data_IF_545098385333
#
_entry.id   IF_545098385333
#
_cell.length_a   1.000
_cell.length_b   1.000
_cell.length_c   1.000
_cell.angle_alpha   90.00
_cell.angle_beta   90.00
_cell.angle_gamma   90.00
#
_symmetry.space_group_name_H-M   'P 1'
#
loop_
_entity.id
_entity.type
_entity.pdbx_description
1 polymer ?
#
# COMPACT_ATOMS: atom_id res chain seq x y z
N UNK A 1 47.74 -32.88 -2.10
CA UNK A 1 47.37 -33.28 -3.26
C UNK A 1 45.96 -32.47 -4.13
N UNK A 2 46.00 -32.06 -4.84
CA UNK A 2 45.10 -31.33 -5.88
C UNK A 2 44.32 -32.09 -6.67
N UNK A 3 42.66 -32.57 -6.86
CA UNK A 3 42.08 -33.15 -7.73
C UNK A 3 41.61 -31.68 -8.88
N UNK A 4 41.54 -31.97 -9.88
CA UNK A 4 41.21 -30.78 -11.11
C UNK A 4 40.01 -31.15 -11.07
N UNK A 5 39.01 -29.76 -11.29
CA UNK A 5 38.04 -29.36 -11.97
C UNK A 5 38.32 -29.53 -13.51
N UNK A 6 37.14 -30.63 -14.01
CA UNK A 6 36.85 -30.70 -15.51
C UNK A 6 35.99 -30.71 -15.63
N UNK A 7 35.09 -30.24 -16.65
CA UNK A 7 34.26 -30.30 -18.02
C UNK A 7 32.59 -30.20 -16.85
N UNK A 8 32.12 -29.22 -16.81
CA UNK A 8 30.43 -29.12 -17.43
C UNK A 8 30.02 -27.87 -18.27
N UNK A 9 30.74 -27.85 -19.25
CA UNK A 9 29.75 -27.19 -20.49
C UNK A 9 28.97 -27.85 -21.34
N UNK A 10 27.58 -27.73 -20.65
CA UNK A 10 26.56 -28.94 -21.41
C UNK A 10 25.76 -27.36 -22.18
N UNK A 11 26.12 -28.01 -23.67
CA UNK A 11 24.98 -27.76 -24.60
C UNK A 11 23.47 -26.96 -23.71
N UNK A 12 23.37 -25.53 -24.53
CA UNK A 12 22.07 -25.34 -24.20
C UNK A 12 21.65 -25.16 -25.88
N UNK A 13 21.18 -26.04 -26.40
CA UNK A 13 20.96 -26.69 -27.77
C UNK A 13 19.34 -25.49 -27.69
N UNK A 14 19.28 -23.86 -28.44
CA UNK A 14 18.59 -23.44 -28.72
C UNK A 14 17.38 -23.85 -29.53
N UNK A 15 16.06 -24.30 -29.05
CA UNK A 15 14.72 -24.47 -29.91
C UNK A 15 14.73 -23.61 -30.54
N UNK A 16 14.20 -23.40 -31.81
CA UNK A 16 14.19 -22.37 -32.39
C UNK A 16 12.38 -22.19 -32.39
N UNK A 17 12.22 -21.08 -31.65
CA UNK A 17 10.41 -20.64 -31.01
C UNK A 17 9.90 -20.87 -33.19
N UNK A 18 8.78 -21.95 -32.91
CA UNK A 18 7.87 -21.56 -33.75
C UNK A 18 7.04 -20.71 -33.88
N UNK A 19 7.21 -19.61 -35.28
CA UNK A 19 6.67 -18.72 -35.58
C UNK A 19 5.59 -19.20 -35.90
N UNK A 20 4.09 -18.62 -34.73
CA UNK A 20 2.63 -18.92 -35.38
C UNK A 20 2.13 -18.45 -36.58
N UNK A 21 1.69 -19.48 -37.80
CA UNK A 21 1.72 -18.27 -39.07
C UNK A 21 0.20 -17.65 -38.61
N UNK A 22 0.33 -16.21 -38.80
CA UNK A 22 -0.13 -14.52 -38.55
C UNK A 22 -2.00 -15.33 -38.66
N UNK A 23 -2.56 -16.16 -39.59
CA UNK A 23 -3.70 -17.12 -39.92
C UNK A 23 -4.30 -17.80 -38.51
N UNK A 24 -4.09 -17.88 -37.56
CA UNK A 24 -3.94 -19.06 -36.60
C UNK A 24 -4.56 -17.85 -35.11
N UNK A 25 -3.36 -16.42 -35.59
CA UNK A 25 -4.09 -15.86 -34.48
C UNK A 25 -5.23 -14.77 -34.93
N UNK A 26 -5.46 -14.83 -36.09
CA UNK A 26 -6.55 -13.95 -36.40
C UNK A 26 -8.24 -14.68 -36.30
N UNK A 27 -7.99 -15.82 -36.24
CA UNK A 27 -9.30 -16.67 -36.25
C UNK A 27 -10.13 -16.72 -34.26
N UNK A 28 -8.54 -16.90 -33.78
CA UNK A 28 -8.93 -16.95 -31.92
C UNK A 28 -9.42 -15.40 -31.68
N UNK A 29 -9.03 -14.79 -31.88
CA UNK A 29 -9.31 -13.17 -31.97
C UNK A 29 -11.32 -12.91 -31.88
N UNK A 30 -11.78 -13.55 -33.34
CA UNK A 30 -12.72 -13.42 -33.56
C UNK A 30 -13.89 -14.28 -33.01
N UNK A 31 -13.12 -15.64 -32.81
CA UNK A 31 -14.26 -16.40 -31.15
C UNK A 31 -14.12 -15.69 -29.79
N UNK A 32 -13.23 -15.22 -29.85
CA UNK A 32 -13.27 -14.42 -27.79
C UNK A 32 -14.31 -13.09 -27.93
N UNK A 33 -14.09 -12.54 -29.18
CA UNK A 33 -15.40 -11.18 -29.67
C UNK A 33 -16.84 -12.04 -29.34
N UNK A 34 -16.97 -13.03 -29.93
CA UNK A 34 -18.55 -13.50 -30.04
C UNK A 34 -18.84 -13.49 -28.61
N UNK A 35 -18.23 -14.08 -27.30
CA UNK A 35 -18.31 -14.36 -26.36
C UNK A 35 -18.92 -13.54 -25.14
N UNK A 36 -19.49 -12.02 -25.87
CA UNK A 36 -19.94 -11.41 -24.96
C UNK A 36 -21.10 -11.52 -24.68
N UNK A 37 -21.18 -12.09 -23.39
CA UNK A 37 -22.69 -12.75 -22.60
C UNK A 37 -23.18 -11.43 -21.95
N UNK A 38 -24.62 -10.87 -22.37
CA UNK A 38 -25.05 -9.69 -21.90
C UNK A 38 -25.46 -9.70 -20.23
N UNK A 39 -24.72 -10.02 -19.65
CA UNK A 39 -24.51 -9.05 -18.19
C UNK A 39 -25.58 -8.08 -17.69
N UNK A 40 -26.39 -7.81 -18.20
CA UNK A 40 -27.53 -7.44 -17.61
C UNK A 40 -28.34 -7.78 -16.86
N UNK A 41 -28.34 -6.83 -15.47
CA UNK A 41 -28.98 -6.95 -14.78
C UNK A 41 -30.03 -8.04 -13.99
N UNK A 42 -29.38 -8.40 -12.32
CA UNK A 42 -30.56 -8.74 -11.46
C UNK A 42 -29.88 -8.89 -9.84
N UNK A 43 -28.73 -7.99 -9.47
CA UNK A 43 -28.39 -7.66 -8.26
C UNK A 43 -29.37 -6.58 -7.38
N UNK A 44 -30.42 -6.26 -7.42
CA UNK A 44 -31.24 -5.32 -6.61
C UNK A 44 -31.69 -6.14 -5.65
N UNK A 45 -31.67 -5.76 -4.44
CA UNK A 45 -32.13 -6.26 -3.25
C UNK A 45 -31.65 -7.49 -2.41
N UNK A 46 -31.06 -7.16 -1.69
CA UNK A 46 -30.74 -7.08 0.03
C UNK A 46 -29.97 -7.19 0.57
N UNK A 47 -28.36 -7.10 0.57
CA UNK A 47 -27.24 -7.31 1.11
C UNK A 47 -26.47 -6.04 1.08
N UNK A 48 -26.64 -4.99 0.97
CA UNK A 48 -25.33 -3.82 1.67
C UNK A 48 -26.31 -2.50 2.07
N UNK A 49 -26.73 -2.48 3.12
CA UNK A 49 -26.60 -1.33 4.10
C UNK A 49 -25.40 -0.85 3.62
N UNK A 50 -25.16 0.72 3.49
CA UNK A 50 -24.01 1.42 3.51
C UNK A 50 -23.51 1.18 5.00
N UNK A 51 -22.37 0.77 5.52
CA UNK A 51 -21.97 0.50 7.06
C UNK A 51 -21.44 2.17 7.36
N UNK A 52 -21.80 2.80 6.38
CA UNK A 52 -21.56 4.46 7.09
C UNK A 52 -22.61 5.43 6.02
N UNK A 53 -23.75 5.78 6.29
CA UNK A 53 -24.38 6.74 5.93
C UNK A 53 -24.01 8.35 6.34
N UNK A 54 -23.60 8.43 5.19
CA UNK A 54 -23.08 10.21 5.49
C UNK A 54 -24.21 10.79 5.48
N UNK A 55 -24.79 11.13 6.07
CA UNK A 55 -25.67 12.48 5.91
C UNK A 55 -25.00 13.76 5.16
N UNK A 56 -25.59 14.06 3.84
CA UNK A 56 -25.21 15.19 3.13
C UNK A 56 -25.57 16.32 3.67
N UNK A 57 -26.40 16.41 4.98
CA UNK A 57 -26.99 17.74 5.37
C UNK A 57 -25.54 18.18 6.08
N UNK A 58 -25.15 17.01 7.00
CA UNK A 58 -23.81 17.27 7.63
C UNK A 58 -22.26 17.76 7.25
N UNK A 59 -22.80 17.30 5.55
CA UNK A 59 -21.64 17.93 4.93
C UNK A 59 -21.71 19.21 4.66
N UNK A 60 -22.64 19.55 3.91
CA UNK A 60 -22.68 21.05 3.66
C UNK A 60 -22.64 22.25 4.67
N UNK A 61 -22.31 21.72 5.55
CA UNK A 61 -21.93 22.83 6.86
C UNK A 61 -20.25 22.23 7.81
N UNK A 62 -19.33 22.83 6.81
CA UNK A 62 -17.81 22.51 7.76
C UNK A 62 -17.98 23.25 8.86
N UNK A 63 -18.52 22.41 10.28
CA UNK A 63 -18.72 23.19 11.33
C UNK A 63 -17.65 22.27 12.12
N UNK A 64 -16.40 21.90 11.62
CA UNK A 64 -15.41 21.17 12.19
C UNK A 64 -14.11 22.42 12.92
N UNK A 65 -15.33 23.52 13.58
CA UNK A 65 -14.10 24.23 14.41
C UNK A 65 -14.44 23.35 15.61
N UNK A 66 -13.81 22.81 16.87
CA UNK A 66 -12.43 23.86 17.12
C UNK A 66 -11.32 21.89 17.85
N UNK A 67 -11.26 21.53 17.08
CA UNK A 67 -9.99 20.63 17.11
C UNK A 67 -9.34 20.00 15.94
N UNK A 68 -9.47 20.62 14.54
CA UNK A 68 -8.29 20.24 14.19
C UNK A 68 -7.00 20.91 14.18
N UNK A 69 -6.04 20.33 15.30
CA UNK A 69 -4.60 20.38 15.21
C UNK A 69 -3.83 20.29 14.28
N UNK A 70 -3.23 21.33 13.72
CA UNK A 70 -2.52 21.52 12.23
C UNK A 70 -1.55 20.88 12.79
N UNK A 71 -1.16 19.89 11.04
CA UNK A 71 0.42 19.29 11.37
C UNK A 71 1.13 20.64 10.02
N UNK A 72 1.59 21.03 10.93
CA UNK A 72 2.34 22.34 10.14
C UNK A 72 3.03 21.42 8.78
N UNK A 73 3.46 22.22 7.51
CA UNK A 73 4.10 22.71 6.47
C UNK A 73 5.01 21.77 5.92
N UNK A 74 5.38 20.08 5.14
CA UNK A 74 5.87 19.78 4.25
C UNK A 74 5.41 19.98 3.05
N UNK A 75 5.92 20.54 2.04
CA UNK A 75 5.30 20.37 0.58
C UNK A 75 4.43 19.54 0.10
N UNK A 76 3.51 20.32 -0.03
CA UNK A 76 1.90 20.54 0.07
C UNK A 76 0.85 19.53 -0.82
N UNK A 77 1.32 18.58 -1.12
CA UNK A 77 0.43 17.70 -1.44
C UNK A 77 0.32 16.06 -0.91
N UNK A 78 0.85 15.93 0.40
CA UNK A 78 1.53 14.92 0.98
C UNK A 78 0.32 14.50 2.34
N UNK A 79 -0.22 15.97 2.56
CA UNK A 79 -0.64 16.01 4.27
C UNK A 79 -1.38 15.02 4.69
N UNK A 80 -1.71 13.97 3.81
CA UNK A 80 -2.36 12.42 4.40
C UNK A 80 -1.40 11.67 5.22
N UNK A 81 -0.36 12.01 4.64
CA UNK A 81 1.10 11.18 4.95
C UNK A 81 1.17 10.81 6.21
N UNK A 82 1.10 9.51 6.78
CA UNK A 82 1.09 8.40 8.04
C UNK A 82 2.28 8.67 8.30
N UNK A 83 2.86 9.47 9.63
CA UNK A 83 4.39 8.41 9.94
C UNK A 83 4.53 7.50 10.65
N UNK A 84 5.49 6.82 10.54
CA UNK A 84 5.66 5.25 10.64
C UNK A 84 5.53 5.69 12.38
N UNK A 85 6.36 6.86 13.36
CA UNK A 85 6.73 6.39 14.57
C UNK A 85 4.97 6.32 15.36
N UNK A 86 3.87 6.92 14.94
CA UNK A 86 2.65 6.97 15.46
C UNK A 86 2.15 5.99 15.34
N UNK A 87 2.73 5.06 14.41
CA UNK A 87 1.84 3.85 14.62
C UNK A 87 1.58 2.60 15.32
N UNK A 88 0.23 1.79 15.54
CA UNK A 88 0.26 0.95 17.00
C UNK A 88 0.60 -0.29 16.22
N UNK A 89 1.33 -1.17 16.41
CA UNK A 89 1.89 -2.92 15.39
C UNK A 89 0.94 -3.46 16.21
N UNK A 90 0.39 -4.15 15.27
CA UNK A 90 -0.58 -5.46 15.88
C UNK A 90 -0.12 -6.61 15.02
N UNK A 91 0.90 -6.81 14.62
CA UNK A 91 1.07 -7.90 13.83
C UNK A 91 2.56 -7.57 12.82
N UNK A 92 3.31 -8.06 13.06
CA UNK A 92 4.89 -8.07 12.58
C UNK A 92 6.26 -9.30 12.08
N UNK A 93 6.48 -9.51 11.39
CA UNK A 93 7.28 -10.08 10.96
C UNK A 93 8.53 -9.75 9.85
N UNK A 94 9.71 -9.55 10.52
CA UNK A 94 10.78 -8.78 10.11
C UNK A 94 10.52 -7.72 9.27
N UNK A 95 10.74 -7.37 8.26
CA UNK A 95 10.67 -6.50 7.35
C UNK A 95 9.15 -5.68 7.00
N UNK A 96 7.81 -7.21 7.60
CA UNK A 96 6.64 -6.41 7.07
C UNK A 96 5.85 -5.92 8.65
N UNK A 97 5.24 -4.85 8.56
CA UNK A 97 4.30 -4.36 9.39
C UNK A 97 3.24 -4.17 9.72
N UNK A 98 2.02 -5.00 10.05
CA UNK A 98 0.59 -4.70 10.00
C UNK A 98 0.23 -3.85 11.49
N UNK A 99 0.19 -2.85 11.33
CA UNK A 99 -0.17 -1.80 12.27
C UNK A 99 -1.86 -0.93 12.30
N UNK A 100 -2.26 -0.23 13.26
CA UNK A 100 -3.18 0.64 13.52
C UNK A 100 -2.69 2.25 13.39
N UNK A 101 -3.35 2.74 12.73
CA UNK A 101 -2.94 3.99 12.67
C UNK A 101 -4.87 4.83 12.97
N UNK A 102 -5.39 5.40 13.91
CA UNK A 102 -6.56 5.80 14.45
C UNK A 102 -6.71 7.33 14.57
N UNK A 103 -5.66 8.15 13.74
CA UNK A 103 -6.04 9.56 14.40
C UNK A 103 -7.54 10.03 13.22
N UNK A 104 -8.67 9.89 14.00
CA UNK A 104 -9.73 10.75 13.18
C UNK A 104 -9.63 12.10 12.43
N UNK A 105 -10.08 12.82 11.55
CA UNK A 105 -10.43 12.09 10.06
C UNK A 105 -9.56 11.52 8.98
N UNK A 106 -8.09 11.82 9.43
CA UNK A 106 -6.84 11.20 8.77
C UNK A 106 -6.70 9.88 8.68
N UNK A 107 -7.57 9.23 9.64
CA UNK A 107 -7.71 7.25 9.21
C UNK A 107 -8.40 7.33 8.19
N UNK A 108 -9.10 8.06 7.90
CA UNK A 108 -10.72 7.68 6.47
C UNK A 108 -9.77 7.34 5.14
N UNK A 109 -10.55 6.72 4.30
CA UNK A 109 -10.13 6.24 3.09
C UNK A 109 -8.86 5.21 2.99
N UNK A 110 -7.98 4.96 1.78
CA UNK A 110 -7.10 4.34 0.95
C UNK A 110 -6.02 4.98 0.58
N UNK A 111 -4.48 5.42 1.00
CA UNK A 111 -3.73 5.38 0.04
C UNK A 111 -2.52 4.33 0.27
N UNK A 112 -1.40 3.83 -0.80
CA UNK A 112 -0.80 3.05 -0.78
C UNK A 112 0.24 3.87 -2.07
N UNK A 113 1.12 3.45 -1.43
CA UNK A 113 2.28 4.11 -2.39
C UNK A 113 3.79 2.87 -1.77
N UNK A 114 4.51 2.58 -3.18
CA UNK A 114 5.81 1.71 -3.14
C UNK A 114 6.22 1.25 -4.56
N UNK A 115 7.01 0.55 -4.60
CA UNK A 115 7.91 0.34 -5.42
C UNK A 115 8.21 -1.23 -5.35
N UNK A 116 7.96 -2.13 -6.07
CA UNK A 116 7.86 -3.48 -6.55
C UNK A 116 8.66 -3.77 -7.55
N UNK A 117 10.42 -4.46 -7.73
CA UNK A 117 10.90 -4.26 -8.54
C UNK A 117 11.07 -3.12 -9.55
N UNK A 118 10.86 -2.87 -10.70
CA UNK A 118 10.49 -2.08 -11.88
C UNK A 118 9.69 -1.47 -11.50
N UNK A 119 8.33 -1.48 -10.75
CA UNK A 119 7.00 -0.97 -10.98
C UNK A 119 7.20 0.37 -9.67
N UNK A 120 6.98 1.52 -9.50
CA UNK A 120 6.10 2.51 -8.72
C UNK A 120 5.20 2.66 -8.86
N UNK A 121 4.63 2.81 -7.90
CA UNK A 121 2.92 3.50 -7.95
C UNK A 121 2.53 4.22 -6.50
N UNK A 122 1.61 4.84 -7.13
CA UNK A 122 1.41 5.62 -5.79
C UNK A 122 -0.73 5.27 -6.39
N UNK A 123 -1.12 5.02 -4.66
CA UNK A 123 -2.90 5.11 -4.87
C UNK A 123 -3.56 6.04 -4.15
N UNK A 124 -4.51 6.79 -3.83
CA UNK A 124 -5.19 6.61 -3.06
C UNK A 124 -7.18 7.04 -3.27
N UNK A 125 -7.60 6.50 -2.61
CA UNK A 125 -8.74 6.05 -2.49
C UNK A 125 -9.98 6.78 -1.50
N UNK A 126 -10.98 7.36 -1.99
CA UNK A 126 -12.11 7.93 -0.66
C UNK A 126 -11.13 8.64 0.28
N UNK A 127 -10.25 9.76 -0.08
CA UNK A 127 -8.60 10.07 0.86
C UNK A 127 -9.51 11.57 1.36
N UNK A 128 -9.66 11.79 2.59
CA UNK A 128 -10.29 13.41 2.72
C UNK A 128 -9.20 14.39 2.67
N UNK A 129 -8.80 15.61 1.85
CA UNK A 129 -8.07 16.25 1.19
C UNK A 129 -8.49 17.58 2.77
N UNK A 130 -7.35 18.15 2.69
CA UNK A 130 -7.19 19.33 3.46
C UNK A 130 -7.91 20.68 3.10
N UNK A 131 -8.99 20.97 3.77
CA UNK A 131 -9.88 21.98 3.64
C UNK A 131 -9.47 23.51 2.91
N UNK A 132 -7.90 23.08 3.05
CA UNK A 132 -7.47 24.47 2.42
C UNK A 132 -6.92 24.41 0.55
N UNK A 133 -7.45 23.77 -0.01
CA UNK A 133 -7.61 23.24 -1.58
C UNK A 133 -8.14 24.09 -2.05
N UNK A 134 -7.35 25.03 -2.85
CA UNK A 134 -7.92 26.12 -3.52
C UNK A 134 -9.60 25.89 -4.67
N UNK A 135 -9.29 24.61 -4.94
CA UNK A 135 -10.51 23.73 -5.52
C UNK A 135 -11.78 23.64 -4.74
N UNK A 136 -11.68 23.70 -3.59
CA UNK A 136 -12.46 23.33 -2.34
C UNK A 136 -12.84 21.94 -2.44
N UNK A 137 -12.26 20.85 -2.42
CA UNK A 137 -12.22 19.38 -2.46
C UNK A 137 -12.21 18.65 -1.38
N UNK A 138 -13.53 18.08 -0.96
CA UNK A 138 -13.53 17.54 0.52
C UNK A 138 -12.92 15.97 -0.04
N UNK A 139 -12.62 15.31 -1.11
CA UNK A 139 -11.54 14.11 -0.70
C UNK A 139 -11.44 13.62 -2.22
N UNK A 140 -10.43 12.78 -2.19
CA UNK A 140 -9.92 12.22 -3.52
C UNK A 140 -10.72 11.33 -3.64
N UNK A 141 -11.28 10.57 -4.87
CA UNK A 141 -12.32 9.86 -5.23
C UNK A 141 -11.35 8.29 -5.40
N UNK A 142 -10.39 8.51 -6.41
CA UNK A 142 -9.61 7.97 -7.08
C UNK A 142 -8.56 8.80 -7.46
N UNK A 143 -7.33 8.78 -7.07
CA UNK A 143 -6.05 8.88 -7.58
C UNK A 143 -4.84 7.83 -7.91
N UNK A 144 -4.26 7.97 -9.12
CA UNK A 144 -3.84 6.49 -9.32
C UNK A 144 -2.35 7.05 -10.61
N UNK A 145 -1.13 6.94 -9.93
CA UNK A 145 0.09 6.99 -10.12
C UNK A 145 0.84 5.63 -10.61
N UNK A 146 1.39 5.70 -11.81
CA UNK A 146 2.23 4.45 -12.25
C UNK A 146 3.42 4.70 -12.86
N UNK A 147 4.24 4.34 -12.60
CA UNK A 147 5.58 4.32 -13.42
C UNK A 147 6.38 3.81 -13.26
N UNK A 148 7.19 3.29 -14.45
CA UNK A 148 8.33 1.65 -14.64
C UNK A 148 9.72 3.21 -14.22
N UNK A 149 10.57 2.40 -13.22
CA UNK A 149 11.57 2.89 -12.53
C UNK A 149 12.46 1.80 -12.83
N UNK A 150 13.74 2.07 -12.85
CA UNK A 150 15.54 0.97 -12.38
C UNK A 150 14.97 1.09 -11.14
N UNK A 151 15.26 -0.13 -10.94
CA UNK A 151 15.21 -0.64 -9.07
C UNK A 151 16.21 -0.86 -8.66
N UNK A 152 16.27 0.46 -7.24
CA UNK A 152 17.02 0.74 -6.42
C UNK A 152 17.06 -0.63 -5.24
N UNK A 153 16.22 -1.44 -5.30
CA UNK A 153 16.27 -2.01 -4.08
C UNK A 153 14.82 -3.33 -4.63
N UNK A 154 14.78 -4.34 -3.48
CA UNK A 154 13.66 -5.18 -4.03
C UNK A 154 12.51 -5.22 -4.08
N UNK A 155 12.13 -4.51 -3.10
CA UNK A 155 10.37 -4.02 -3.23
C UNK A 155 10.49 -2.83 -1.44
N UNK A 156 9.47 -1.80 -1.47
CA UNK A 156 9.59 -1.12 -0.31
C UNK A 156 7.88 -0.24 -0.70
N UNK A 157 6.88 -0.11 0.48
CA UNK A 157 6.22 0.13 0.31
C UNK A 157 4.84 0.37 1.70
N UNK A 158 4.08 1.18 1.39
CA UNK A 158 3.05 1.20 2.68
C UNK A 158 2.10 1.70 1.83
N UNK A 159 0.77 0.83 3.19
CA UNK A 159 -0.66 0.72 2.16
C UNK A 159 -1.70 1.05 3.61
N UNK A 160 -2.08 1.75 3.25
CA UNK A 160 -2.75 2.18 4.21
C UNK A 160 -4.64 2.23 3.98
N UNK A 161 -5.57 1.31 4.45
CA UNK A 161 -7.28 1.26 4.17
C UNK A 161 -7.70 1.51 5.79
N UNK A 162 -8.04 2.58 6.07
CA UNK A 162 -8.98 3.17 7.24
C UNK A 162 -7.99 3.09 8.13
N UNK A 163 -8.15 2.59 8.95
CA UNK A 163 -7.28 2.56 10.85
C UNK A 163 -5.68 1.26 10.09
N UNK A 164 -5.94 0.26 9.39
CA UNK A 164 -5.40 -0.92 8.83
C UNK A 164 -4.06 0.10 8.46
N UNK A 165 -2.48 0.33 8.63
CA UNK A 165 -1.92 0.29 7.77
C UNK A 165 -0.90 -0.74 7.84
N UNK A 166 -0.15 -1.15 6.53
CA UNK A 166 0.39 -2.37 6.40
C UNK A 166 1.96 -1.65 5.70
N UNK A 167 2.95 -1.80 6.12
CA UNK A 167 4.42 -1.28 5.33
C UNK A 167 5.51 -2.31 5.33
N UNK A 168 6.06 -2.75 4.20
CA UNK A 168 7.36 -3.44 3.82
C UNK A 168 8.45 -3.17 3.71
N UNK A 169 9.67 -3.30 3.41
CA UNK A 169 10.82 -2.77 3.14
C UNK A 169 11.60 -4.42 2.97
N UNK A 170 12.53 -4.44 1.54
CA UNK A 170 13.08 -5.55 1.59
C UNK A 170 14.64 -5.27 0.95
N UNK A 171 15.49 -5.20 1.50
CA UNK A 171 15.93 -4.99 3.04
C UNK A 171 15.36 -4.37 4.17
N UNK A 172 15.04 -4.55 5.62
CA UNK A 172 14.64 -2.99 6.16
C UNK A 172 15.26 -2.05 5.81
N UNK A 173 14.57 -1.09 6.18
CA UNK A 173 14.77 0.24 6.29
C UNK A 173 15.03 0.85 7.36
N UNK A 174 15.46 2.59 6.92
CA UNK A 174 15.02 3.29 8.23
C UNK A 174 13.58 3.16 9.00
N UNK A 175 12.27 3.41 7.60
CA UNK A 175 11.44 3.76 7.75
C UNK A 175 10.30 2.65 8.34
N UNK A 176 11.05 1.39 7.59
CA UNK A 176 10.52 0.12 8.25
C UNK A 176 11.49 -0.57 8.70
N UNK A 177 11.68 -0.57 10.03
CA UNK A 177 12.34 -1.32 11.16
C UNK A 177 12.28 -3.07 11.54
N UNK A 178 12.93 -3.28 11.37
CA UNK A 178 12.87 -4.81 11.64
C UNK A 178 11.97 -5.33 13.11
N UNK A 179 10.61 -5.74 12.88
CA UNK A 179 10.07 -6.06 13.97
C UNK A 179 9.44 -7.18 14.11
N UNK A 180 8.86 -8.04 14.92
CA UNK A 180 8.21 -8.98 15.66
C UNK A 180 7.30 -8.65 16.47
N UNK A 181 6.00 -8.58 16.11
CA UNK A 181 5.10 -8.38 16.86
C UNK A 181 3.89 -9.28 16.40
N UNK A 182 3.51 -9.75 17.96
CA UNK A 182 1.74 -10.60 17.70
C UNK A 182 0.49 -10.07 18.56
N UNK A 183 -0.45 -9.43 18.15
CA UNK A 183 -1.56 -8.53 18.52
C UNK A 183 -1.13 -7.91 19.53
N UNK A 184 -0.61 -7.18 18.92
CA UNK A 184 0.04 -5.77 19.74
C UNK A 184 1.03 -6.34 20.97
N UNK A 185 1.58 -7.33 21.32
CA UNK A 185 3.00 -7.82 21.82
C UNK A 185 4.04 -7.85 20.87
N UNK A 186 5.15 -6.93 21.21
CA UNK A 186 6.53 -6.84 20.70
C UNK A 186 6.95 -8.07 21.29
N UNK A 187 7.58 -8.35 20.76
CA UNK A 187 9.19 -9.48 21.11
C UNK A 187 10.45 -8.73 20.77
N UNK A 188 10.24 -8.34 19.55
CA UNK A 188 11.74 -7.77 18.93
C UNK A 188 11.63 -6.36 18.28
N UNK A 189 12.27 -5.65 18.78
CA UNK A 189 12.32 -4.08 17.51
C UNK A 189 13.88 -3.85 17.10
N UNK A 190 13.66 -3.41 16.12
CA UNK A 190 15.15 -3.11 15.60
C UNK A 190 16.37 -3.63 15.69
N UNK A 191 15.95 -5.48 15.36
CA UNK A 191 17.52 -6.77 16.20
C UNK A 191 17.47 -6.37 17.40
N UNK A 192 16.84 -5.91 18.39
CA UNK A 192 17.21 -6.22 19.94
C UNK A 192 15.46 -6.87 20.53
N UNK A 193 15.68 -7.08 21.44
CA UNK A 193 14.44 -7.96 21.94
C UNK A 193 13.99 -6.96 23.00
N UNK A 194 13.15 -6.71 22.87
CA UNK A 194 12.03 -5.43 23.17
C UNK A 194 10.88 -5.78 23.27
N UNK A 195 10.56 -6.47 24.57
CA UNK A 195 9.39 -6.79 25.04
C UNK A 195 8.27 -5.46 25.27
N UNK A 196 7.09 -5.20 24.84
CA UNK A 196 6.43 -4.38 25.14
C UNK A 196 4.73 -4.46 24.28
N UNK A 197 4.02 -4.12 25.32
CA UNK A 197 2.57 -4.29 24.83
C UNK A 197 1.84 -3.03 24.11
N UNK A 198 0.84 -2.98 23.53
CA UNK A 198 0.15 -2.13 22.63
C UNK A 198 1.16 -0.44 23.03
N UNK A 199 2.34 -0.32 22.19
CA UNK A 199 3.29 0.52 21.93
C UNK A 199 3.53 1.16 20.80
N UNK A 200 3.42 2.51 20.47
CA UNK A 200 3.72 3.05 19.05
C UNK A 200 5.61 2.39 18.66
N UNK A 201 5.50 2.50 17.17
CA UNK A 201 6.60 2.08 16.86
C UNK A 201 7.66 3.45 16.98
N UNK A 202 7.58 3.92 17.43
CA UNK A 202 8.12 5.57 17.39
C UNK A 202 8.61 4.92 19.45
N UNK A 203 7.99 4.43 19.79
CA UNK A 203 8.12 3.85 21.96
C UNK A 203 9.09 2.71 21.41
N UNK A 204 9.01 1.77 20.40
CA UNK A 204 9.73 1.05 20.27
C UNK A 204 10.95 1.12 19.87
N UNK A 205 11.13 1.63 18.66
CA UNK A 205 12.09 2.59 18.13
C UNK A 205 12.31 3.79 17.92
N UNK A 206 13.29 4.40 19.14
CA UNK A 206 13.31 5.79 19.43
C UNK A 206 14.09 6.43 18.31
N UNK A 207 15.30 5.86 17.00
CA UNK A 207 15.87 6.18 16.11
C UNK A 207 14.96 6.74 15.31
N UNK A 208 13.68 6.36 15.26
CA UNK A 208 12.44 6.91 14.30
C UNK A 208 11.77 8.49 14.63
N UNK A 209 11.92 9.02 16.17
CA UNK A 209 11.45 10.05 16.75
C UNK A 209 12.45 11.22 16.40
N UNK A 210 12.10 11.92 15.11
CA UNK A 210 13.23 13.19 14.45
C UNK A 210 12.26 14.41 14.45
#
# INVERSE_FOLDING_TARGET
MQAPAQEMVNMRKETPMDVMPESLAQETVKEAIAMEVPIQHEMESHWMKPMFYVDPAKIATCEFHEGCHMAEEEDNRDATAVKTEDLIPIGACCCVIDSLYCTFPACLGCTCDGTLLFLQGRAAFCKPLDCKDEDKRCCAIAELQEYCVIPTRFGEGKCQICCLDRRYAIPCTDNVPCLVNSCGLNCMADFGCKIACCKTIGDLVPRLKK
#
